data_IF_831869987638
#
_entry.id   IF_831869987638
#
_cell.length_a   1.000
_cell.length_b   1.000
_cell.length_c   1.000
_cell.angle_alpha   90.00
_cell.angle_beta   90.00
_cell.angle_gamma   90.00
#
_symmetry.space_group_name_H-M   'P 1'
#
loop_
_entity.id
_entity.type
_entity.pdbx_description
1 polymer ?
#
# COMPACT_ATOMS: atom_id res chain seq x y z
N UNK A 1 -31.74 -41.06 -6.59
CA UNK A 1 -30.38 -40.36 -6.33
C UNK A 1 -29.89 -39.39 -5.75
N UNK A 2 -29.99 -39.05 -4.59
CA UNK A 2 -30.08 -37.70 -3.84
C UNK A 2 -28.88 -37.25 -3.51
N UNK A 3 -28.58 -36.02 -4.40
CA UNK A 3 -27.32 -35.34 -4.10
C UNK A 3 -27.31 -34.66 -2.96
N UNK A 4 -26.52 -34.57 -1.68
CA UNK A 4 -26.42 -34.33 -0.59
C UNK A 4 -25.02 -33.17 -0.88
N UNK A 5 -25.63 -31.70 -0.83
CA UNK A 5 -24.87 -30.62 -0.85
C UNK A 5 -24.35 -30.03 0.73
N UNK A 6 -23.25 -30.22 0.75
CA UNK A 6 -22.94 -30.32 2.64
C UNK A 6 -22.82 -28.76 2.47
N UNK A 7 -23.33 -28.24 3.09
CA UNK A 7 -23.27 -26.72 3.53
C UNK A 7 -22.06 -26.67 4.19
N UNK A 8 -20.98 -26.44 4.02
CA UNK A 8 -20.36 -25.81 4.91
C UNK A 8 -20.74 -24.33 5.87
N UNK A 9 -21.63 -24.42 7.07
CA UNK A 9 -21.56 -23.12 7.60
C UNK A 9 -20.21 -22.71 8.62
N UNK A 10 -19.72 -21.43 7.89
CA UNK A 10 -18.35 -20.85 7.96
C UNK A 10 -18.47 -20.29 9.30
N UNK A 11 -19.24 -20.68 10.20
CA UNK A 11 -19.53 -20.00 11.38
C UNK A 11 -18.56 -20.96 12.25
N UNK A 12 -17.50 -20.13 12.93
CA UNK A 12 -16.26 -20.71 14.20
C UNK A 12 -17.22 -19.88 15.23
N UNK A 13 -17.60 -21.00 15.87
CA UNK A 13 -17.84 -20.59 17.54
C UNK A 13 -16.66 -20.66 18.42
N UNK A 14 -15.95 -19.46 18.94
CA UNK A 14 -15.22 -18.99 20.12
C UNK A 14 -15.48 -18.69 21.45
N UNK A 15 -14.84 -18.60 22.49
CA UNK A 15 -15.51 -18.22 23.77
C UNK A 15 -15.28 -16.53 23.98
N UNK A 16 -15.67 -15.83 24.55
CA UNK A 16 -15.46 -14.35 24.58
C UNK A 16 -13.95 -14.48 25.07
N UNK A 17 -13.13 -14.35 25.47
CA UNK A 17 -11.73 -14.22 26.14
C UNK A 17 -11.13 -14.92 24.65
N UNK A 18 -11.54 -15.48 23.73
CA UNK A 18 -10.15 -15.66 22.89
C UNK A 18 -10.60 -14.97 21.83
N UNK A 19 -12.26 -14.43 21.71
CA UNK A 19 -12.06 -13.59 20.59
C UNK A 19 -11.22 -12.32 21.02
N UNK A 20 -11.59 -11.84 22.36
CA UNK A 20 -11.16 -10.57 22.59
C UNK A 20 -9.38 -10.47 22.51
N UNK A 21 -8.85 -11.62 22.53
CA UNK A 21 -7.71 -11.73 22.58
C UNK A 21 -6.93 -11.74 21.05
N UNK A 22 -7.87 -11.94 20.11
CA UNK A 22 -7.83 -12.40 18.26
C UNK A 22 -8.11 -11.12 17.89
N UNK A 23 -9.01 -10.09 18.54
CA UNK A 23 -9.55 -9.02 17.76
C UNK A 23 -8.26 -7.84 18.09
N UNK A 24 -7.66 -8.02 19.54
CA UNK A 24 -6.53 -6.90 19.93
C UNK A 24 -5.62 -6.99 18.79
N UNK A 25 -4.99 -8.52 18.96
CA UNK A 25 -4.14 -8.96 18.09
C UNK A 25 -4.05 -8.10 16.22
N UNK A 26 -5.45 -8.58 16.06
CA UNK A 26 -5.74 -8.17 14.65
C UNK A 26 -5.78 -6.46 14.52
N UNK A 27 -5.94 -6.02 15.50
CA UNK A 27 -6.30 -4.61 16.17
C UNK A 27 -4.87 -4.13 15.65
N UNK A 28 -3.77 -4.61 16.54
CA UNK A 28 -2.16 -4.01 16.35
C UNK A 28 -1.72 -4.74 15.07
N UNK A 29 -2.24 -5.50 14.43
CA UNK A 29 -1.73 -5.90 12.60
C UNK A 29 -1.81 -4.75 12.02
N UNK A 30 -3.29 -4.40 11.96
CA UNK A 30 -3.53 -3.17 11.02
C UNK A 30 -3.04 -1.73 11.52
N UNK A 31 -2.61 -1.77 12.59
CA UNK A 31 -2.25 -0.17 13.09
C UNK A 31 -0.74 -0.19 12.05
N UNK A 32 0.21 -1.79 12.89
CA UNK A 32 1.33 -1.68 12.31
C UNK A 32 1.54 -1.84 10.83
N UNK A 33 0.76 -2.37 10.07
CA UNK A 33 0.57 -2.49 8.39
C UNK A 33 0.06 -1.10 7.92
N UNK A 34 -0.49 -0.01 8.72
CA UNK A 34 -0.66 1.37 8.13
C UNK A 34 0.85 1.87 8.75
N UNK A 35 1.06 1.76 9.55
CA UNK A 35 2.71 2.23 9.73
C UNK A 35 3.73 2.00 8.83
N UNK A 36 3.42 0.56 8.52
CA UNK A 36 4.25 0.48 7.09
C UNK A 36 3.71 1.06 5.74
N UNK A 37 2.96 1.00 5.61
CA UNK A 37 2.16 1.73 4.55
C UNK A 37 2.06 3.35 4.40
N UNK A 38 2.74 4.01 5.74
CA UNK A 38 2.69 5.28 6.48
C UNK A 38 3.68 5.72 5.99
N UNK A 39 5.41 4.80 5.98
CA UNK A 39 6.73 4.59 6.04
C UNK A 39 7.16 5.20 4.43
N UNK A 40 7.26 6.89 4.66
CA UNK A 40 8.08 6.96 3.21
C UNK A 40 8.56 6.51 2.38
N UNK A 41 8.08 5.86 1.13
CA UNK A 41 8.42 5.47 -0.45
C UNK A 41 9.91 6.51 0.20
N UNK A 42 10.64 6.01 0.63
CA UNK A 42 11.97 7.12 -0.26
C UNK A 42 12.78 7.98 -1.04
N UNK A 43 11.97 7.51 -2.20
CA UNK A 43 12.54 7.69 -3.65
C UNK A 43 11.79 8.80 -3.91
N UNK A 44 12.39 9.90 -4.10
CA UNK A 44 11.59 10.80 -4.47
C UNK A 44 10.95 10.73 -5.96
N UNK A 45 9.98 10.90 -6.70
CA UNK A 45 8.95 10.52 -7.77
C UNK A 45 10.56 10.82 -9.02
N UNK A 46 11.86 11.62 -8.67
CA UNK A 46 12.85 12.29 -9.93
C UNK A 46 13.44 10.66 -9.91
N UNK A 47 13.79 9.78 -8.89
CA UNK A 47 14.46 8.66 -8.64
C UNK A 47 13.79 7.41 -9.38
N UNK A 48 12.54 7.61 -9.04
CA UNK A 48 11.70 6.51 -9.98
C UNK A 48 12.14 6.73 -11.38
N UNK A 49 12.23 7.94 -11.51
CA UNK A 49 11.60 8.09 -13.13
C UNK A 49 12.60 8.07 -13.78
N UNK A 50 14.10 7.80 -13.26
CA UNK A 50 15.25 7.73 -13.39
C UNK A 50 15.79 6.40 -13.65
N UNK A 51 15.38 5.68 -13.07
CA UNK A 51 15.54 4.42 -13.11
C UNK A 51 14.87 3.33 -13.98
N UNK A 52 13.50 4.01 -14.27
CA UNK A 52 13.00 3.49 -15.81
C UNK A 52 13.89 4.21 -17.01
N UNK A 53 14.34 5.24 -16.65
CA UNK A 53 15.08 6.02 -17.70
C UNK A 53 16.36 5.48 -18.33
N UNK A 54 17.11 4.76 -17.36
CA UNK A 54 17.93 4.42 -17.49
C UNK A 54 17.91 2.57 -17.89
N UNK A 55 17.02 2.17 -17.84
CA UNK A 55 16.57 0.77 -18.78
C UNK A 55 17.03 1.00 -20.23
N UNK A 56 16.62 2.35 -20.29
CA UNK A 56 16.12 2.51 -21.48
C UNK A 56 15.40 1.79 -23.16
N UNK A 57 14.28 1.45 -22.12
CA UNK A 57 13.39 0.23 -22.53
C UNK A 57 11.71 1.14 -22.70
N UNK A 58 11.81 2.21 -22.11
CA UNK A 58 10.36 3.03 -22.24
C UNK A 58 10.62 4.33 -23.25
N UNK A 59 9.71 4.80 -23.86
CA UNK A 59 9.85 5.75 -24.85
C UNK A 59 9.47 7.06 -23.49
N UNK A 60 9.88 8.27 -24.14
CA UNK A 60 9.91 9.42 -23.57
C UNK A 60 8.51 9.63 -23.31
N UNK A 61 7.31 9.64 -23.97
CA UNK A 61 6.53 9.86 -23.64
C UNK A 61 5.53 8.67 -22.63
N UNK A 62 6.17 7.64 -22.62
CA UNK A 62 5.66 7.21 -21.30
C UNK A 62 6.37 7.45 -19.79
N UNK A 63 7.63 7.79 -20.36
CA UNK A 63 8.45 8.39 -19.00
C UNK A 63 7.45 9.53 -18.56
N UNK A 64 7.26 10.76 -19.33
CA UNK A 64 6.39 11.59 -18.85
C UNK A 64 5.13 11.20 -18.48
N UNK A 65 4.45 10.60 -18.40
CA UNK A 65 3.22 10.19 -18.57
C UNK A 65 3.36 9.75 -17.13
N UNK A 66 4.51 8.43 -16.84
CA UNK A 66 4.62 7.88 -15.26
C UNK A 66 5.58 9.20 -13.99
N UNK A 67 6.13 10.13 -14.91
CA UNK A 67 6.13 11.20 -13.82
C UNK A 67 5.03 11.96 -13.59
N UNK A 68 4.06 12.41 -14.52
CA UNK A 68 2.94 13.07 -14.23
C UNK A 68 1.84 12.32 -13.47
N UNK A 69 1.57 11.17 -13.46
CA UNK A 69 0.88 9.80 -13.41
C UNK A 69 1.18 9.97 -11.50
N UNK A 70 2.38 10.25 -11.52
CA UNK A 70 3.13 10.24 -10.31
C UNK A 70 2.71 11.59 -9.11
N UNK A 71 2.95 12.30 -9.83
CA UNK A 71 3.08 13.69 -9.39
C UNK A 71 1.57 13.87 -9.06
N UNK A 72 0.24 12.95 -9.86
CA UNK A 72 -1.16 13.60 -9.60
C UNK A 72 -1.45 12.06 -8.81
N UNK A 73 -0.96 11.29 -8.30
CA UNK A 73 -1.11 10.54 -7.02
C UNK A 73 -1.07 11.02 -6.02
N UNK A 74 -2.34 9.86 -5.10
CA UNK A 74 -2.46 10.01 -3.81
C UNK A 74 -0.72 9.98 -3.12
N UNK A 75 0.60 9.64 -4.15
CA UNK A 75 1.75 9.83 -3.72
C UNK A 75 2.04 11.22 -3.31
N UNK A 76 1.85 11.57 -3.82
CA UNK A 76 2.87 13.29 -3.93
C UNK A 76 2.19 14.47 -3.16
N UNK A 77 0.49 13.84 -2.69
CA UNK A 77 0.12 14.75 -1.58
C UNK A 77 0.64 14.14 -0.11
N UNK A 78 0.84 13.07 -0.04
CA UNK A 78 1.45 12.36 1.24
C UNK A 78 2.87 12.67 1.16
N UNK A 79 3.62 13.01 0.38
CA UNK A 79 4.96 12.78 0.23
C UNK A 79 5.98 14.10 -0.11
N UNK A 80 4.76 15.00 -0.58
CA UNK A 80 5.38 16.32 -1.22
C UNK A 80 6.08 17.27 0.35
N UNK A 81 5.50 17.27 1.23
CA UNK A 81 5.91 18.14 2.32
C UNK A 81 7.43 17.58 2.90
N UNK A 82 7.68 16.23 2.61
CA UNK A 82 9.57 16.04 3.25
C UNK A 82 10.16 15.91 1.77
N UNK A 83 10.08 16.88 0.50
CA UNK A 83 11.18 17.14 -0.41
C UNK A 83 11.41 18.05 -0.72
N UNK A 84 11.15 19.00 0.16
CA UNK A 84 11.21 20.74 -0.10
C UNK A 84 12.34 21.17 0.61
N UNK A 85 13.53 21.21 0.24
CA UNK A 85 14.15 22.21 0.89
C UNK A 85 14.23 23.47 1.13
N UNK A 86 13.92 23.87 2.64
CA UNK A 86 13.55 25.10 2.96
C UNK A 86 15.04 26.06 2.72
N UNK A 87 14.28 26.80 1.71
CA UNK A 87 15.07 28.18 0.67
C UNK A 87 15.34 28.47 2.33
N UNK A 88 16.29 29.08 3.01
CA UNK A 88 17.04 30.16 4.04
C UNK A 88 17.83 31.06 3.05
#
# INVERSE_FOLDING_TARGET
MANHTKQFNNAITLSKQEYLRLKQQAQAYRALAAKVFEMPLKDPIAEVVTDFRTTGLYTKEFLADLEDGLRKSSYARKYANQTSPKRH
#
